data_IF_583758043859
#
_entry.id   IF_583758043859
#
_cell.length_a   1.000
_cell.length_b   1.000
_cell.length_c   1.000
_cell.angle_alpha   90.00
_cell.angle_beta   90.00
_cell.angle_gamma   90.00
#
_symmetry.space_group_name_H-M   'P 1'
#
loop_
_entity.id
_entity.type
_entity.pdbx_description
1 polymer ?
#
# COMPACT_ATOMS: atom_id res chain seq x y z
N UNK A 1 22.30 0.21 -12.92
CA UNK A 1 21.72 0.73 -12.69
C UNK A 1 20.45 1.42 -13.65
N UNK A 2 19.57 1.35 -12.87
CA UNK A 2 18.54 2.37 -13.94
C UNK A 2 17.74 3.67 -13.25
N UNK A 3 18.48 4.83 -14.20
CA UNK A 3 17.61 5.97 -13.73
C UNK A 3 16.26 6.05 -14.17
N UNK A 4 15.66 6.63 -13.11
CA UNK A 4 14.58 6.97 -13.19
C UNK A 4 14.22 8.05 -13.91
N UNK A 5 13.87 8.01 -15.30
CA UNK A 5 13.74 9.00 -16.21
C UNK A 5 12.50 9.75 -15.67
N UNK A 6 12.96 11.00 -15.33
CA UNK A 6 11.92 12.24 -14.85
C UNK A 6 10.58 12.02 -16.03
N UNK A 7 9.34 11.52 -16.04
CA UNK A 7 8.51 11.13 -17.11
C UNK A 7 7.53 12.58 -16.53
N UNK A 8 7.92 13.85 -17.44
CA UNK A 8 7.01 15.04 -17.40
C UNK A 8 6.44 14.90 -18.21
N UNK A 9 4.85 15.32 -18.47
CA UNK A 9 3.72 15.60 -19.02
C UNK A 9 3.85 16.17 -20.15
N UNK A 10 3.53 15.90 -21.51
CA UNK A 10 3.92 16.87 -22.49
C UNK A 10 2.35 18.36 -22.39
N UNK A 11 2.09 19.07 -22.67
CA UNK A 11 1.57 19.95 -22.48
C UNK A 11 0.03 19.50 -22.94
N UNK A 12 0.05 19.11 -23.94
CA UNK A 12 -1.19 18.23 -24.63
C UNK A 12 -1.57 16.75 -23.34
N UNK A 13 -0.52 16.31 -22.44
CA UNK A 13 -0.98 15.36 -21.60
C UNK A 13 -1.54 16.11 -20.35
N UNK A 14 -1.21 17.65 -19.99
CA UNK A 14 -1.47 18.48 -19.14
C UNK A 14 -2.70 18.45 -19.34
N UNK A 15 -3.16 18.76 -20.09
CA UNK A 15 -4.22 19.26 -20.94
C UNK A 15 -5.09 18.01 -20.44
N UNK A 16 -4.90 17.04 -21.00
CA UNK A 16 -5.87 15.36 -20.97
C UNK A 16 -6.23 15.01 -19.81
N UNK A 17 -5.06 15.27 -18.83
CA UNK A 17 -4.89 14.95 -17.66
C UNK A 17 -6.36 14.65 -16.29
N UNK A 18 -6.40 15.82 -16.74
CA UNK A 18 -8.09 16.27 -15.79
C UNK A 18 -9.50 15.37 -16.76
N UNK A 19 -9.82 15.30 -17.69
CA UNK A 19 -10.63 14.56 -18.34
C UNK A 19 -10.34 12.90 -18.44
N UNK A 20 -8.74 12.31 -18.10
CA UNK A 20 -8.43 11.00 -18.04
C UNK A 20 -9.04 10.56 -16.81
N UNK A 21 -8.50 11.42 -16.08
CA UNK A 21 -8.47 11.08 -14.36
C UNK A 21 -9.83 10.82 -14.01
N UNK A 22 -11.04 12.33 -14.01
CA UNK A 22 -12.08 11.87 -14.33
C UNK A 22 -12.81 10.63 -14.94
N UNK A 23 -12.35 10.19 -16.31
CA UNK A 23 -13.04 8.87 -16.65
C UNK A 23 -12.75 7.32 -15.99
N UNK A 24 -11.50 7.61 -15.11
CA UNK A 24 -10.92 6.62 -14.38
C UNK A 24 -11.73 6.73 -13.17
N UNK A 25 -12.09 8.03 -12.72
CA UNK A 25 -12.40 8.03 -11.31
C UNK A 25 -14.11 7.45 -11.29
N UNK A 26 -14.86 7.61 -12.64
CA UNK A 26 -15.96 7.51 -12.87
C UNK A 26 -16.36 6.15 -13.34
N UNK A 27 -15.07 4.95 -13.71
CA UNK A 27 -15.20 3.98 -13.88
C UNK A 27 -14.62 3.20 -12.48
N UNK A 28 -14.07 3.50 -11.55
CA UNK A 28 -13.90 3.39 -10.47
C UNK A 28 -15.43 3.41 -9.63
N UNK A 29 -16.14 3.83 -9.58
CA UNK A 29 -17.08 4.20 -8.46
C UNK A 29 -18.04 3.13 -9.22
N UNK A 30 -18.43 3.34 -10.90
CA UNK A 30 -19.48 2.52 -11.50
C UNK A 30 -19.11 0.79 -11.14
N UNK A 31 -17.38 0.87 -10.53
CA UNK A 31 -17.13 -0.37 -10.30
C UNK A 31 -17.75 -1.14 -9.09
N UNK A 32 -17.21 0.02 -8.05
CA UNK A 32 -17.45 -0.20 -6.70
C UNK A 32 -18.99 -0.19 -6.48
N UNK A 33 -20.13 0.31 -7.45
CA UNK A 33 -21.48 0.23 -7.37
C UNK A 33 -22.10 -0.96 -8.10
N UNK A 34 -21.38 -1.66 -8.51
CA UNK A 34 -21.91 -2.71 -9.43
C UNK A 34 -21.05 -4.17 -8.45
N UNK A 35 -19.95 -4.10 -7.94
CA UNK A 35 -19.55 -5.04 -7.24
C UNK A 35 -19.41 -4.98 -5.75
N UNK A 36 -20.42 -3.83 -5.31
CA UNK A 36 -20.38 -3.49 -4.06
C UNK A 36 -19.16 -3.38 -2.94
N UNK A 37 -19.40 -2.83 -2.01
CA UNK A 37 -18.07 -2.91 -0.81
C UNK A 37 -17.59 -4.51 -0.62
N UNK A 38 -17.27 -5.08 -1.49
CA UNK A 38 -16.30 -6.79 -0.84
C UNK A 38 -15.08 -5.93 -0.66
N UNK A 39 -15.33 -5.23 0.99
CA UNK A 39 -13.85 -5.57 1.66
C UNK A 39 -12.74 -4.89 1.21
N UNK A 40 -12.81 -4.05 0.04
CA UNK A 40 -12.01 -4.02 -1.18
C UNK A 40 -10.58 -3.36 -1.22
N UNK A 41 -10.82 -2.28 0.05
CA UNK A 41 -9.12 -2.10 0.34
C UNK A 41 -8.44 -3.05 1.48
N UNK A 42 -7.17 -3.70 0.89
CA UNK A 42 -6.73 -4.56 1.45
C UNK A 42 -5.33 -3.34 2.93
N UNK A 43 -5.81 -4.60 3.72
CA UNK A 43 -5.01 -3.65 5.29
C UNK A 43 -3.58 -4.23 4.90
N UNK A 44 -2.84 -2.73 4.58
CA UNK A 44 -1.17 -2.50 4.62
C UNK A 44 -0.73 -2.76 5.62
N UNK A 45 -0.01 -3.84 5.57
CA UNK A 45 1.27 -4.00 6.98
C UNK A 45 3.00 -3.55 5.79
N UNK A 46 3.29 -2.98 6.80
CA UNK A 46 4.39 -2.56 6.51
C UNK A 46 5.59 -3.19 7.76
N UNK A 47 6.70 -4.25 7.18
CA UNK A 47 7.52 -4.71 7.96
C UNK A 47 8.57 -5.29 7.65
N UNK A 48 10.16 -5.16 8.43
CA UNK A 48 11.36 -5.65 7.65
C UNK A 48 11.31 -7.12 7.20
N UNK A 49 11.96 -7.28 5.87
CA UNK A 49 11.80 -8.51 5.75
C UNK A 49 11.77 -9.74 6.12
N UNK A 50 12.94 -9.72 7.39
CA UNK A 50 13.19 -10.49 8.32
C UNK A 50 12.03 -10.79 9.27
N UNK A 51 11.18 -9.56 9.78
CA UNK A 51 10.33 -10.32 10.32
C UNK A 51 8.61 -10.56 9.48
N UNK A 52 8.82 -10.04 8.35
CA UNK A 52 7.71 -10.75 7.37
C UNK A 52 8.24 -12.41 7.47
N UNK A 53 9.23 -12.85 7.35
CA UNK A 53 9.19 -13.77 7.22
C UNK A 53 9.61 -14.91 8.11
N UNK A 54 10.08 -14.23 9.28
CA UNK A 54 10.54 -15.15 10.15
C UNK A 54 9.15 -15.36 11.33
N UNK A 55 7.85 -14.22 11.43
CA UNK A 55 7.51 -14.12 12.45
C UNK A 55 5.68 -14.02 12.17
N UNK A 56 5.84 -13.39 10.89
CA UNK A 56 4.66 -12.94 10.39
C UNK A 56 3.91 -13.53 9.33
N UNK A 57 5.12 -14.69 8.81
CA UNK A 57 4.40 -15.72 7.58
C UNK A 57 2.94 -16.38 8.42
N UNK A 58 3.71 -17.21 9.22
CA UNK A 58 2.92 -18.15 10.33
C UNK A 58 1.63 -18.04 10.39
N UNK A 59 1.43 -16.19 11.14
CA UNK A 59 0.74 -15.62 11.88
C UNK A 59 -0.52 -15.33 10.50
N UNK A 60 -0.26 -15.31 9.73
CA UNK A 60 -1.13 -14.45 8.51
C UNK A 60 -1.76 -15.76 7.65
N UNK A 61 -1.03 -16.80 8.20
CA UNK A 61 -2.16 -18.18 7.71
C UNK A 61 -2.49 -17.92 8.36
N UNK A 62 -2.38 -18.25 9.78
CA UNK A 62 -3.96 -18.50 10.98
C UNK A 62 -5.08 -17.14 10.36
N UNK A 63 -4.37 -15.84 10.70
CA UNK A 63 -5.51 -15.00 10.75
C UNK A 63 -6.32 -15.29 9.28
N UNK A 64 -5.55 -15.37 7.98
CA UNK A 64 -6.44 -15.41 6.77
C UNK A 64 -7.35 -16.64 6.67
N UNK A 65 -6.96 -17.56 7.29
CA UNK A 65 -8.18 -19.01 7.69
C UNK A 65 -9.66 -18.36 8.74
N UNK A 66 -9.10 -17.27 9.52
CA UNK A 66 -10.27 -16.97 10.63
C UNK A 66 -10.81 -15.65 9.71
N UNK A 67 -10.58 -15.04 8.69
CA UNK A 67 -10.67 -14.00 8.19
C UNK A 67 -10.54 -13.93 6.89
N UNK A 68 -10.88 -15.02 6.34
CA UNK A 68 -10.68 -15.16 4.80
C UNK A 68 -11.20 -13.38 3.93
N UNK A 69 -12.57 -12.60 3.95
CA UNK A 69 -12.85 -11.76 3.81
C UNK A 69 -11.85 -10.57 3.91
N UNK A 70 -10.58 -10.66 4.52
CA UNK A 70 -9.62 -9.44 4.94
C UNK A 70 -8.46 -9.51 3.60
N UNK A 71 -8.23 -8.81 2.69
CA UNK A 71 -7.25 -9.03 2.30
C UNK A 71 -6.03 -8.05 2.85
N UNK A 72 -5.16 -8.76 2.79
CA UNK A 72 -3.75 -8.02 3.31
C UNK A 72 -2.48 -8.23 2.31
N UNK A 73 -2.09 -6.82 2.17
CA UNK A 73 -1.27 -6.08 1.57
C UNK A 73 0.37 -6.03 2.61
N UNK A 74 1.25 -6.78 1.84
CA UNK A 74 2.66 -6.81 2.62
C UNK A 74 3.39 -5.93 1.81
N UNK A 75 4.14 -4.81 2.71
CA UNK A 75 5.35 -3.90 2.07
C UNK A 75 6.62 -4.01 3.17
N UNK A 76 7.63 -3.98 2.04
CA UNK A 76 8.78 -4.34 2.88
C UNK A 76 9.55 -3.00 3.14
N UNK A 77 9.79 -3.24 4.47
CA UNK A 77 10.83 -1.94 4.67
C UNK A 77 12.28 -2.18 5.02
N UNK A 78 13.24 -1.40 4.33
CA UNK A 78 14.52 -1.58 4.40
C UNK A 78 15.43 -0.55 5.35
N UNK A 79 14.72 0.74 5.02
CA UNK A 79 15.53 2.01 5.28
C UNK A 79 14.19 2.54 6.40
N UNK A 80 15.20 3.45 6.82
CA UNK A 80 14.25 3.91 8.08
C UNK A 80 12.99 4.93 7.93
N UNK A 81 13.42 5.49 6.42
CA UNK A 81 13.02 6.31 5.87
C UNK A 81 11.62 5.70 5.20
N UNK A 82 11.84 4.57 4.85
CA UNK A 82 10.63 3.87 4.44
C UNK A 82 9.18 3.48 5.38
N UNK A 83 9.57 4.09 7.05
CA UNK A 83 8.46 3.64 7.91
C UNK A 83 7.90 5.33 7.81
N UNK A 84 6.51 5.86 7.76
CA UNK A 84 6.08 6.67 7.65
C UNK A 84 4.74 6.97 7.44
N UNK A 85 3.86 8.04 7.65
CA UNK A 85 2.34 7.86 8.09
C UNK A 85 1.93 7.96 6.98
N UNK A 86 2.30 7.86 5.51
CA UNK A 86 1.90 7.36 4.09
C UNK A 86 2.18 6.30 3.50
N UNK A 87 0.94 5.36 3.62
CA UNK A 87 0.98 4.11 2.19
C UNK A 87 1.04 3.15 3.47
N UNK A 88 0.83 2.46 5.04
CA UNK A 88 0.54 1.86 5.09
C UNK A 88 -0.52 1.82 6.93
N UNK A 89 -1.26 0.86 6.84
CA UNK A 89 -2.50 1.03 8.30
C UNK A 89 -1.79 0.63 9.14
N UNK A 90 -0.73 -0.50 9.25
CA UNK A 90 -0.36 -1.25 10.14
C UNK A 90 1.63 -1.19 10.18
N UNK A 91 2.13 -0.81 10.79
CA UNK A 91 4.05 -0.59 10.67
C UNK A 91 4.55 -1.60 11.91
N UNK A 92 4.75 -2.75 11.57
CA UNK A 92 5.93 -3.40 12.33
C UNK A 92 7.24 -3.35 12.41
N UNK A 93 7.67 -2.37 13.39
CA UNK A 93 9.43 -2.13 13.72
C UNK A 93 10.40 -2.96 14.30
N UNK A 94 11.51 -3.65 14.38
CA UNK A 94 12.18 -4.35 14.74
C UNK A 94 13.61 -3.73 14.88
N UNK A 95 13.90 -3.51 16.21
CA UNK A 95 15.09 -2.31 16.82
C UNK A 95 15.14 -2.22 17.99
N UNK A 96 16.10 -1.24 18.69
CA UNK A 96 16.15 -1.08 20.47
C UNK A 96 15.56 0.44 19.94
N UNK A 97 14.20 0.75 20.13
CA UNK A 97 12.99 1.59 20.52
C UNK A 97 14.05 2.78 20.48
N UNK A 98 14.98 4.01 19.72
CA UNK A 98 14.54 5.13 20.39
C UNK A 98 13.41 5.96 19.75
N UNK A 99 12.85 5.94 20.85
CA UNK A 99 11.65 7.32 20.87
C UNK A 99 12.48 8.90 20.66
N UNK A 100 13.34 8.91 19.33
CA UNK A 100 14.08 10.05 19.30
C UNK A 100 12.72 10.96 18.87
N UNK A 101 11.63 11.54 19.94
CA UNK A 101 10.72 12.97 19.80
C UNK A 101 11.41 14.01 19.27
N UNK A 102 10.52 14.65 18.58
CA UNK A 102 11.12 15.84 17.96
C UNK A 102 11.87 16.43 16.75
#
# INVERSE_FOLDING_TARGET
>A
MRHARSLTLTPAGQAWLPSIHDAFVRISEGTLEVFGSTSEQPVTLRATPVIQQSWLARRLIAFHRAHPQVAIRLVSAIWPDDFGPEGADIEIRYGKGGVDGD
#
